data_IF_112426478700
#
_entry.id   IF_112426478700
#
_cell.length_a   1.000
_cell.length_b   1.000
_cell.length_c   1.000
_cell.angle_alpha   90.00
_cell.angle_beta   90.00
_cell.angle_gamma   90.00
#
_symmetry.space_group_name_H-M   'P 1'
#
loop_
_entity.id
_entity.type
_entity.pdbx_description
1 polymer ?
#
# COMPACT_ATOMS: atom_id res chain seq x y z
N UNK A 1 -8.67 -11.03 -9.77
CA UNK A 1 -7.96 -12.05 -9.09
C UNK A 1 -6.70 -11.46 -8.54
N UNK A 2 -7.00 -11.56 -7.25
CA UNK A 2 -5.47 -10.86 -6.11
C UNK A 2 -4.76 -11.75 -5.95
N UNK A 3 -3.63 -12.16 -6.30
CA UNK A 3 -2.92 -13.08 -6.51
C UNK A 3 -2.22 -12.99 -4.96
N UNK A 4 -2.31 -14.20 -4.49
CA UNK A 4 -1.77 -14.24 -3.22
C UNK A 4 -0.42 -13.70 -2.28
N UNK A 5 0.41 -13.54 -3.36
CA UNK A 5 2.00 -13.04 -3.59
C UNK A 5 1.27 -11.76 -2.74
N UNK A 6 0.27 -10.95 -3.67
CA UNK A 6 0.06 -9.42 -3.13
C UNK A 6 -0.79 -9.05 -1.71
N UNK A 7 -0.95 -10.20 -0.73
CA UNK A 7 -1.38 -10.12 0.01
C UNK A 7 -0.29 -9.83 1.26
N UNK A 8 1.29 -10.74 0.81
CA UNK A 8 2.30 -10.96 1.66
C UNK A 8 2.31 -9.76 2.04
N UNK A 9 2.81 -8.59 0.49
CA UNK A 9 3.55 -7.38 1.35
C UNK A 9 2.94 -6.07 1.98
N UNK A 10 2.04 -6.22 2.23
CA UNK A 10 0.72 -5.45 2.63
C UNK A 10 0.86 -5.75 4.41
N UNK A 11 0.97 -6.95 4.66
CA UNK A 11 0.92 -7.96 6.13
C UNK A 11 -0.11 -7.23 6.75
N UNK A 12 -0.40 -6.41 8.14
CA UNK A 12 -1.49 -6.07 8.65
C UNK A 12 -2.41 -4.82 8.10
N UNK A 13 -1.73 -4.02 6.73
CA UNK A 13 -1.98 -3.55 6.98
C UNK A 13 -3.42 -3.59 5.04
N UNK A 14 -3.23 -5.00 4.67
CA UNK A 14 -4.36 -5.50 4.74
C UNK A 14 -5.54 -6.03 5.30
N UNK A 15 -5.81 -6.17 6.24
CA UNK A 15 -6.93 -5.78 6.98
C UNK A 15 -7.87 -4.45 7.24
N UNK A 16 -6.72 -3.28 7.41
CA UNK A 16 -6.96 -1.78 7.22
C UNK A 16 -7.62 -1.40 5.36
N UNK A 17 -8.06 -2.13 4.83
CA UNK A 17 -8.98 -1.88 3.65
C UNK A 17 -7.24 -1.69 2.22
N UNK A 18 -6.28 -1.51 2.81
CA UNK A 18 -5.20 -1.34 1.61
C UNK A 18 -5.25 -2.51 0.59
N UNK A 19 -4.87 -2.14 -0.56
CA UNK A 19 -5.02 -3.20 -1.35
C UNK A 19 -3.63 -2.83 -2.64
N UNK A 20 -3.09 -3.89 -3.23
CA UNK A 20 -2.45 -3.52 -4.29
C UNK A 20 -3.30 -3.91 -5.66
N UNK A 21 -2.87 -2.90 -6.85
CA UNK A 21 -3.26 -3.12 -7.86
C UNK A 21 -2.80 -3.21 -9.20
N UNK A 22 -2.52 -4.16 -10.26
CA UNK A 22 -1.37 -3.57 -11.14
C UNK A 22 -1.63 -3.34 -12.76
N UNK A 23 -0.75 -2.17 -12.79
CA UNK A 23 -1.51 -1.27 -13.77
C UNK A 23 -0.32 -1.65 -14.79
N UNK A 24 -0.76 -2.56 -15.69
CA UNK A 24 0.31 -3.60 -17.16
C UNK A 24 1.23 -4.37 -16.34
N UNK A 25 2.65 -4.12 -16.62
CA UNK A 25 3.58 -5.87 -16.36
C UNK A 25 4.58 -5.13 -15.46
N UNK A 26 4.60 -3.83 -15.09
CA UNK A 26 5.42 -3.05 -14.05
C UNK A 26 5.57 -2.04 -13.28
N UNK A 27 3.84 -1.79 -13.12
CA UNK A 27 3.72 -1.07 -12.18
C UNK A 27 2.50 -1.23 -11.24
N UNK A 28 2.92 -1.13 -10.10
CA UNK A 28 1.63 -1.61 -8.82
C UNK A 28 1.42 -0.55 -8.09
N UNK A 29 0.12 -0.06 -8.37
CA UNK A 29 -0.48 0.48 -7.24
C UNK A 29 -0.69 -0.15 -6.38
N UNK A 30 -0.63 1.11 -5.12
CA UNK A 30 -1.08 0.86 -3.55
C UNK A 30 -2.36 1.70 -3.58
N UNK A 31 -3.42 1.13 -3.23
CA UNK A 31 -5.28 1.79 -3.00
C UNK A 31 -5.39 1.41 -1.51
N UNK A 32 -6.11 2.54 -1.28
CA UNK A 32 -6.67 1.76 0.27
C UNK A 32 -7.99 2.89 -0.49
N UNK A 33 -9.27 1.71 0.18
CA UNK A 33 -10.51 2.31 -0.02
C UNK A 33 -10.82 2.19 -0.99
N UNK A 34 -10.53 1.74 -2.09
CA UNK A 34 -10.26 2.24 -3.91
C UNK A 34 -9.98 3.81 -4.50
N UNK A 35 -9.26 4.14 -3.40
CA UNK A 35 -8.36 5.12 -3.65
C UNK A 35 -7.24 5.38 -3.73
N UNK A 36 -6.07 5.73 -4.92
CA UNK A 36 -5.02 5.62 -5.00
C UNK A 36 -4.06 7.06 -4.38
N UNK A 37 -3.17 5.87 -3.33
CA UNK A 37 -2.10 6.75 -2.27
C UNK A 37 -0.66 6.67 -3.08
N UNK A 38 -0.40 5.39 -4.09
CA UNK A 38 1.13 5.70 -4.11
C UNK A 38 1.37 4.78 -5.58
N UNK A 39 2.19 4.92 -6.52
CA UNK A 39 2.33 3.99 -7.53
C UNK A 39 4.22 3.25 -7.02
N UNK A 40 4.30 2.17 -7.70
CA UNK A 40 5.70 1.76 -7.41
C UNK A 40 5.64 0.78 -9.00
N UNK A 41 7.30 0.84 -9.50
CA UNK A 41 7.75 -0.06 -10.46
C UNK A 41 8.20 -1.17 -9.57
N UNK A 42 7.57 -2.39 -10.02
CA UNK A 42 7.39 -3.33 -9.44
C UNK A 42 8.97 -4.30 -9.00
N UNK A 43 9.80 -3.69 -9.89
CA UNK A 43 11.19 -3.87 -9.74
C UNK A 43 11.58 -3.21 -8.20
N UNK A 44 11.20 -2.09 -7.99
CA UNK A 44 11.33 -1.11 -6.55
C UNK A 44 10.48 -1.83 -6.10
N UNK A 45 9.03 -1.92 -5.64
CA UNK A 45 7.96 -2.69 -4.90
C UNK A 45 8.30 -3.47 -3.68
N UNK A 46 9.05 -2.86 -2.75
CA UNK A 46 9.65 -4.30 -1.38
C UNK A 46 8.45 -3.73 -0.55
N UNK A 47 8.44 -4.73 0.37
CA UNK A 47 7.16 -4.69 1.13
C UNK A 47 6.94 -3.52 2.25
N UNK A 48 8.74 -3.09 2.93
CA UNK A 48 9.26 -1.99 3.31
C UNK A 48 8.58 -0.81 2.96
N UNK A 49 8.64 -0.56 1.53
CA UNK A 49 8.20 0.85 0.71
C UNK A 49 6.99 0.56 0.64
N UNK A 50 6.39 -0.46 0.61
CA UNK A 50 5.02 -0.54 0.54
C UNK A 50 4.01 -0.22 2.01
N UNK A 51 4.58 -0.71 3.04
CA UNK A 51 4.08 -0.40 4.08
C UNK A 51 4.51 0.78 4.77
N UNK A 52 5.73 1.63 4.55
CA UNK A 52 6.16 3.15 4.41
C UNK A 52 4.87 3.80 4.41
N UNK A 53 4.22 3.18 2.63
CA UNK A 53 3.29 4.96 2.57
C UNK A 53 2.11 4.22 2.91
N UNK A 54 1.50 2.98 3.51
CA UNK A 54 0.41 2.56 4.26
C UNK A 54 0.72 3.49 5.65
N UNK A 55 1.65 3.65 6.25
CA UNK A 55 1.62 3.90 7.42
C UNK A 55 1.64 6.03 7.00
N UNK A 56 2.26 6.56 6.42
CA UNK A 56 2.37 8.03 5.86
C UNK A 56 1.12 7.90 5.74
N UNK A 57 0.43 7.35 4.96
CA UNK A 57 -1.32 7.80 4.41
C UNK A 57 -2.18 7.61 5.59
N UNK A 58 -2.36 6.69 6.64
CA UNK A 58 -2.77 6.81 7.85
C UNK A 58 -2.76 8.06 8.62
N UNK A 59 -1.32 8.23 8.83
CA UNK A 59 -1.09 9.34 9.27
C UNK A 59 -1.34 10.93 8.83
N UNK A 60 -1.75 10.95 7.93
CA UNK A 60 -2.24 11.94 6.78
C UNK A 60 -4.01 12.06 6.94
N UNK A 61 -4.13 11.15 6.17
CA UNK A 61 -5.79 10.82 6.07
C UNK A 61 -6.42 10.61 7.34
N UNK A 62 -5.76 10.36 8.65
CA UNK A 62 -6.44 9.79 9.55
C UNK A 62 -5.78 10.94 10.82
N UNK A 63 -5.18 11.87 10.75
CA UNK A 63 -4.43 12.61 11.48
C UNK A 63 -3.77 12.30 12.61
N UNK A 64 -3.13 11.10 12.66
CA UNK A 64 -2.47 10.53 13.55
C UNK A 64 -1.42 11.45 13.69
N UNK A 65 -1.27 12.10 14.23
CA UNK A 65 -0.25 12.71 15.07
C UNK A 65 0.67 12.22 15.57
N UNK A 66 1.83 11.93 15.89
CA UNK A 66 2.74 11.25 16.73
C UNK A 66 2.72 12.02 17.76
N UNK A 67 1.82 12.10 18.76
CA UNK A 67 2.26 12.61 20.42
C UNK A 67 3.17 12.05 20.84
N UNK A 68 4.08 12.56 20.76
CA UNK A 68 5.64 12.42 21.65
C UNK A 68 5.55 11.29 22.09
#
# INVERSE_FOLDING_TARGET
MTTKAQVQGLGEFAHRGFTLAHLGCEVVLLLHEGERIASFYQTGATEASLQHECAKHLVMKHGWELTD
#
